data_IF_410892653060
#
_entry.id   IF_410892653060
#
_cell.length_a   1.000
_cell.length_b   1.000
_cell.length_c   1.000
_cell.angle_alpha   90.00
_cell.angle_beta   90.00
_cell.angle_gamma   90.00
#
_symmetry.space_group_name_H-M   'P 1'
#
loop_
_entity.id
_entity.type
_entity.pdbx_description
1 polymer ?
#
# COMPACT_ATOMS: atom_id res chain seq x y z
N UNK A 1 -2.99 -3.19 37.51
CA UNK A 1 -2.78 -4.30 36.27
C UNK A 1 -1.73 -3.20 34.88
N UNK A 2 -1.09 -3.55 34.29
CA UNK A 2 -1.07 -2.87 33.31
C UNK A 2 -1.83 -3.21 31.98
N UNK A 3 -2.27 -2.01 31.96
CA UNK A 3 -3.58 -2.13 30.43
C UNK A 3 -3.43 -1.35 29.19
N UNK A 4 -1.68 -0.57 29.12
CA UNK A 4 -1.32 -0.01 28.36
C UNK A 4 0.23 -0.21 28.09
N UNK A 5 0.61 -0.73 26.65
CA UNK A 5 2.43 -0.52 26.23
C UNK A 5 2.43 0.20 24.60
N UNK A 6 3.35 0.72 24.69
CA UNK A 6 3.95 2.13 23.82
C UNK A 6 4.96 0.93 22.82
N UNK A 7 4.68 0.04 22.06
CA UNK A 7 5.83 -0.92 21.63
C UNK A 7 6.72 -0.12 20.63
N UNK A 8 6.35 0.69 19.83
CA UNK A 8 6.98 1.56 19.04
C UNK A 8 6.84 2.70 19.46
N UNK A 9 7.31 4.05 19.12
CA UNK A 9 8.96 3.75 18.73
C UNK A 9 9.52 3.25 20.14
N UNK A 10 10.75 2.81 20.12
CA UNK A 10 11.33 2.22 21.35
C UNK A 10 12.10 3.02 22.40
N UNK A 11 12.07 3.87 21.11
CA UNK A 11 13.25 5.00 21.34
C UNK A 11 12.68 6.21 21.51
N UNK A 12 13.02 7.27 22.34
CA UNK A 12 12.72 8.40 22.44
C UNK A 12 13.05 9.35 21.48
N UNK A 13 13.51 8.87 20.44
CA UNK A 13 13.82 9.35 19.32
C UNK A 13 12.77 9.56 17.76
N UNK A 14 12.68 10.28 17.38
CA UNK A 14 11.58 10.25 16.01
C UNK A 14 11.98 10.82 15.04
N UNK A 15 11.79 10.50 13.64
CA UNK A 15 12.02 10.51 12.48
C UNK A 15 10.97 11.34 11.97
N UNK A 16 11.42 11.44 11.24
CA UNK A 16 10.40 12.97 10.13
C UNK A 16 8.68 11.95 10.10
N UNK A 17 8.95 10.67 9.80
CA UNK A 17 7.77 10.19 10.17
C UNK A 17 8.32 8.80 10.88
N UNK A 18 7.51 8.78 12.09
CA UNK A 18 7.80 7.85 13.43
C UNK A 18 6.16 6.91 13.10
N UNK A 19 6.26 5.74 13.23
CA UNK A 19 5.25 4.83 13.82
C UNK A 19 4.64 4.89 14.88
N UNK A 20 4.05 4.59 15.47
CA UNK A 20 3.28 4.75 16.82
C UNK A 20 2.61 3.04 17.03
N UNK A 21 2.69 2.46 17.79
CA UNK A 21 1.62 1.12 17.35
C UNK A 21 2.05 0.72 19.39
N UNK A 22 1.30 -0.06 19.50
CA UNK A 22 1.17 -0.81 21.23
C UNK A 22 -0.33 -1.16 21.16
N UNK A 23 -0.40 -1.51 22.91
CA UNK A 23 -1.89 -2.17 22.98
C UNK A 23 -2.50 -1.15 24.05
N UNK A 24 -3.82 -1.06 24.49
CA UNK A 24 -4.37 -0.53 25.46
C UNK A 24 -5.35 -1.44 25.44
N UNK A 25 -6.34 -1.27 27.05
CA UNK A 25 -7.12 -1.94 27.22
C UNK A 25 -8.24 -0.68 28.04
N UNK A 26 -9.18 -0.41 27.48
CA UNK A 26 -9.70 0.82 28.30
C UNK A 26 -10.90 0.27 29.17
N UNK A 27 -11.25 1.18 30.28
CA UNK A 27 -12.37 0.33 31.05
C UNK A 27 -13.74 0.01 30.43
N UNK A 28 -14.29 -0.54 31.25
CA UNK A 28 -16.04 -1.84 30.76
C UNK A 28 -16.80 -0.21 29.44
N UNK A 29 -17.10 -0.41 28.63
CA UNK A 29 -18.05 0.11 28.06
C UNK A 29 -17.45 1.37 27.50
N UNK A 30 -16.29 1.64 27.26
CA UNK A 30 -15.91 2.45 26.89
C UNK A 30 -15.52 2.22 24.92
N UNK A 31 -15.91 2.83 24.05
CA UNK A 31 -15.75 3.00 22.29
C UNK A 31 -14.25 3.53 22.39
N UNK A 32 -13.26 2.69 21.85
CA UNK A 32 -11.75 3.45 21.62
C UNK A 32 -11.99 3.96 20.84
N UNK A 33 -11.21 5.60 20.77
CA UNK A 33 -10.77 6.65 19.92
C UNK A 33 -9.79 6.99 20.37
N UNK A 34 -8.62 6.33 19.93
CA UNK A 34 -7.54 7.00 20.28
C UNK A 34 -6.99 8.02 19.32
N UNK A 35 -6.38 9.40 19.84
CA UNK A 35 -5.95 10.54 19.01
C UNK A 35 -4.79 10.90 19.81
N UNK A 36 -3.41 10.66 18.75
CA UNK A 36 -2.49 10.97 18.84
C UNK A 36 -2.55 12.53 18.47
N UNK A 37 -1.31 13.25 19.62
CA UNK A 37 -1.51 15.01 19.82
C UNK A 37 0.19 14.87 19.90
N UNK A 38 0.58 16.22 18.85
CA UNK A 38 1.64 16.81 18.50
C UNK A 38 1.51 17.82 19.69
N UNK A 39 2.67 18.27 20.54
CA UNK A 39 2.60 19.62 21.49
C UNK A 39 0.91 19.75 21.95
N UNK A 40 0.35 19.35 22.24
CA UNK A 40 -1.19 19.56 22.93
C UNK A 40 -2.29 19.26 21.78
N UNK A 41 -1.67 19.43 20.41
CA UNK A 41 -2.85 19.67 19.65
C UNK A 41 -3.58 18.60 18.95
N UNK A 42 -4.48 17.86 18.58
CA UNK A 42 -4.83 16.68 18.24
C UNK A 42 -3.82 16.27 16.58
N UNK A 43 -3.37 15.60 16.69
CA UNK A 43 -2.72 15.33 15.21
C UNK A 43 -3.47 14.13 14.08
N UNK A 44 -3.56 12.73 14.54
CA UNK A 44 -3.52 12.02 14.24
C UNK A 44 -4.45 10.73 15.21
N UNK A 45 -5.40 10.28 14.13
CA UNK A 45 -6.49 9.36 14.82
C UNK A 45 -5.31 8.00 14.45
N UNK A 46 -5.43 7.71 16.11
CA UNK A 46 -4.64 5.70 15.53
C UNK A 46 -5.77 4.85 15.43
N UNK A 47 -5.44 3.68 14.50
CA UNK A 47 -5.73 2.77 14.01
C UNK A 47 -6.55 1.83 15.32
N UNK A 48 -7.83 1.13 15.34
CA UNK A 48 -7.79 0.22 16.94
C UNK A 48 -8.54 -1.12 16.28
N UNK A 49 -8.30 -1.68 17.24
CA UNK A 49 -8.91 -2.75 17.33
C UNK A 49 -8.04 -4.26 16.54
N UNK A 50 -6.89 -3.29 16.40
CA UNK A 50 -5.64 -4.70 15.74
C UNK A 50 -5.53 -5.77 16.80
N UNK A 51 -5.64 -7.11 16.05
CA UNK A 51 -5.44 -8.44 16.25
C UNK A 51 -3.97 -8.81 17.72
N UNK A 52 -4.10 -8.80 18.46
CA UNK A 52 -3.37 -8.88 19.27
C UNK A 52 -3.27 -10.40 20.80
N UNK A 53 -2.78 -11.33 19.35
CA UNK A 53 -2.77 -12.71 20.70
C UNK A 53 -1.53 -12.66 21.57
N UNK A 54 -0.59 -12.11 21.81
CA UNK A 54 0.65 -12.36 22.48
C UNK A 54 0.09 -11.33 23.44
N UNK A 55 -0.96 -10.13 23.77
CA UNK A 55 -1.55 -9.51 24.58
C UNK A 55 -2.42 -10.12 25.46
N UNK A 56 -3.40 -10.99 24.92
CA UNK A 56 -4.49 -12.36 25.24
C UNK A 56 -3.49 -13.15 25.97
N UNK A 57 -2.44 -13.71 25.36
CA UNK A 57 -1.60 -15.07 26.25
C UNK A 57 -1.54 -14.29 27.56
N UNK A 58 -0.84 -12.81 27.79
CA UNK A 58 -0.20 -12.15 29.00
C UNK A 58 -1.74 -11.37 29.71
N UNK A 59 -2.52 -11.59 29.25
CA UNK A 59 -3.86 -11.24 30.09
C UNK A 59 -4.75 -12.21 29.70
N UNK A 60 -4.62 -13.40 30.35
CA UNK A 60 -5.89 -14.31 29.52
C UNK A 60 -7.06 -13.85 30.27
N UNK A 61 -7.75 -13.92 31.40
CA UNK A 61 -8.83 -13.05 31.94
C UNK A 61 -9.44 -12.13 31.46
N UNK A 62 -8.85 -11.32 30.30
CA UNK A 62 -9.40 -10.45 29.75
C UNK A 62 -9.64 -10.23 27.56
N UNK A 63 -10.44 -11.23 27.71
CA UNK A 63 -11.17 -11.53 26.09
C UNK A 63 -10.66 -10.44 25.29
N UNK A 64 -11.04 -9.26 25.78
CA UNK A 64 -11.10 -7.97 24.80
C UNK A 64 -9.45 -7.82 24.41
N UNK A 65 -8.59 -8.00 25.16
CA UNK A 65 -6.82 -8.01 24.79
C UNK A 65 -6.89 -8.64 23.24
N UNK A 66 -7.67 -9.33 22.95
CA UNK A 66 -7.52 -10.38 21.55
C UNK A 66 -7.38 -8.46 20.36
N UNK A 67 -8.07 -8.07 20.68
CA UNK A 67 -8.28 -6.63 19.62
C UNK A 67 -7.77 -5.37 20.30
N UNK A 68 -6.75 -5.55 21.51
CA UNK A 68 -6.33 -4.35 21.96
C UNK A 68 -5.21 -3.22 21.22
N UNK A 69 -4.82 -3.61 20.76
CA UNK A 69 -3.61 -3.26 19.58
C UNK A 69 -4.31 -1.58 18.98
N UNK A 70 -2.89 -1.13 18.72
CA UNK A 70 -3.66 0.24 17.97
C UNK A 70 -1.85 0.57 17.05
N UNK A 71 -1.83 1.15 16.01
CA UNK A 71 -1.71 2.04 15.43
C UNK A 71 -1.42 2.89 14.45
N UNK A 72 -0.66 3.84 14.72
CA UNK A 72 -0.62 4.97 13.01
C UNK A 72 0.70 5.61 13.20
N UNK A 73 0.68 6.60 12.29
CA UNK A 73 2.44 7.39 11.82
C UNK A 73 1.86 8.96 11.76
N UNK A 74 2.97 9.13 13.12
CA UNK A 74 3.37 10.82 12.83
C UNK A 74 3.96 11.01 11.81
N UNK A 75 3.64 11.99 10.96
CA UNK A 75 4.10 12.79 10.23
C UNK A 75 4.59 14.19 10.85
N UNK A 76 5.77 14.52 11.08
CA UNK A 76 6.07 15.77 11.59
C UNK A 76 5.61 17.09 10.59
N UNK A 77 5.59 18.15 11.44
CA UNK A 77 5.58 19.41 10.33
C UNK A 77 6.60 19.61 9.57
N UNK A 78 6.07 19.72 8.60
CA UNK A 78 6.92 20.49 7.23
C UNK A 78 7.86 22.13 8.51
N UNK A 79 9.22 21.29 8.16
CA UNK A 79 10.41 22.14 9.14
C UNK A 79 10.94 22.09 10.31
N UNK A 80 10.26 21.08 10.62
CA UNK A 80 10.69 20.74 12.17
C UNK A 80 12.40 20.35 11.98
N UNK A 81 12.97 21.26 12.87
CA UNK A 81 14.26 20.70 12.63
C UNK A 81 15.07 19.39 13.85
N UNK A 82 16.50 19.13 13.24
CA UNK A 82 17.24 18.26 13.98
C UNK A 82 17.52 18.38 15.50
N UNK A 83 16.65 17.84 16.24
CA UNK A 83 17.38 18.35 17.75
C UNK A 83 16.17 19.05 18.44
N UNK A 84 15.34 19.23 17.31
CA UNK A 84 13.99 19.53 18.33
C UNK A 84 13.28 18.48 18.80
N UNK A 85 12.96 19.03 20.16
CA UNK A 85 12.05 18.37 21.39
C UNK A 85 10.43 18.87 20.97
N UNK A 86 10.00 17.54 20.87
CA UNK A 86 8.04 17.45 20.53
C UNK A 86 7.71 16.61 21.68
N UNK A 87 6.75 17.03 22.12
CA UNK A 87 5.59 16.61 23.24
C UNK A 87 4.77 15.76 22.76
N UNK A 88 4.46 14.41 22.33
CA UNK A 88 3.65 13.48 22.12
C UNK A 88 2.96 12.67 23.00
N UNK A 89 1.71 12.75 22.87
CA UNK A 89 0.58 12.37 23.86
C UNK A 89 -0.23 11.69 23.42
N UNK A 90 -0.70 10.58 23.77
CA UNK A 90 -1.95 10.09 23.45
C UNK A 90 -3.28 9.94 24.32
N UNK A 91 -4.25 9.89 23.31
CA UNK A 91 -5.81 10.22 24.53
C UNK A 91 -6.79 9.44 23.74
N UNK A 92 -7.31 8.63 25.17
CA UNK A 92 -8.94 8.08 24.54
C UNK A 92 -9.82 8.59 24.99
N UNK A 93 -10.39 9.27 23.53
CA UNK A 93 -11.66 10.93 23.21
C UNK A 93 -12.85 9.82 23.39
N UNK A 94 -13.13 8.43 23.49
CA UNK A 94 -13.97 7.48 23.23
C UNK A 94 -15.17 7.26 24.37
N UNK A 95 -15.15 8.33 25.47
CA UNK A 95 -16.18 7.92 26.48
C UNK A 95 -16.72 9.00 26.76
N UNK A 96 -17.44 8.47 27.39
CA UNK A 96 -18.87 9.83 27.88
C UNK A 96 -18.07 10.90 29.06
N UNK A 97 -17.20 10.22 29.74
CA UNK A 97 -16.23 11.33 31.03
C UNK A 97 -14.94 12.06 30.29
N UNK A 98 -15.10 12.23 29.34
CA UNK A 98 -14.11 12.88 28.21
C UNK A 98 -13.35 12.40 28.07
N UNK A 99 -11.79 12.90 27.57
CA UNK A 99 -10.62 12.79 27.30
C UNK A 99 -9.81 11.92 28.29
N UNK A 100 -9.37 10.87 28.14
CA UNK A 100 -8.75 10.64 28.67
C UNK A 100 -7.32 10.15 28.52
N UNK A 101 -5.76 10.66 28.81
CA UNK A 101 -4.67 10.60 28.56
C UNK A 101 -4.43 9.43 28.93
N UNK A 102 -3.26 8.28 27.97
CA UNK A 102 -2.67 6.88 28.11
C UNK A 102 -1.48 6.98 28.57
N UNK A 103 -0.90 8.08 27.37
CA UNK A 103 0.36 8.15 27.47
C UNK A 103 0.89 9.71 27.08
N UNK A 104 2.39 9.76 27.62
CA UNK A 104 2.53 11.13 27.44
C UNK A 104 4.27 11.04 27.45
N UNK A 105 4.60 11.17 26.24
CA UNK A 105 6.63 11.42 26.14
C UNK A 105 7.09 12.87 25.74
N UNK A 106 8.32 13.08 25.91
CA UNK A 106 9.62 13.73 25.12
C UNK A 106 9.67 12.76 24.08
N UNK A 107 9.95 13.37 22.86
CA UNK A 107 10.61 13.15 21.97
C UNK A 107 11.70 13.97 21.26
N UNK A 108 13.14 13.71 20.90
CA UNK A 108 13.60 14.35 20.34
C UNK A 108 13.79 14.04 18.59
N UNK A 109 13.97 15.27 17.68
CA UNK A 109 13.49 15.04 16.60
C UNK A 109 15.33 14.61 16.25
N UNK A 110 15.22 13.32 15.47
CA UNK A 110 16.58 13.17 14.75
C UNK A 110 16.34 13.62 13.54
N UNK A 111 17.95 14.13 12.89
CA UNK A 111 18.29 14.14 11.51
C UNK A 111 18.30 12.85 10.61
N UNK A 112 16.66 12.23 10.96
CA UNK A 112 16.76 11.06 9.55
C UNK A 112 16.68 11.86 8.25
N UNK A 113 17.61 10.62 7.32
CA UNK A 113 17.20 11.16 6.02
C UNK A 113 16.26 11.38 5.77
N UNK A 114 16.12 12.20 4.44
CA UNK A 114 14.93 12.65 4.22
C UNK A 114 14.15 11.39 3.49
N UNK A 115 12.66 11.44 3.85
CA UNK A 115 12.03 10.34 3.38
C UNK A 115 11.31 9.92 2.48
N UNK A 116 12.35 10.77 1.19
CA UNK A 116 12.12 10.15 0.07
C UNK A 116 14.11 9.70 0.05
N UNK A 117 13.83 8.31 -0.24
CA UNK A 117 15.48 8.14 -0.36
C UNK A 117 16.00 8.98 -1.69
N UNK A 118 16.73 9.63 -1.32
CA UNK A 118 17.77 10.27 -2.60
C UNK A 118 18.62 9.39 -3.70
N UNK A 119 17.58 8.66 -4.07
CA UNK A 119 18.03 7.59 -5.25
C UNK A 119 18.40 8.44 -6.12
N UNK A 120 19.65 8.26 -6.96
CA UNK A 120 19.69 8.63 -7.97
C UNK A 120 18.72 8.75 -9.58
N UNK A 121 18.09 9.95 -9.78
CA UNK A 121 17.17 9.46 -11.11
C UNK A 121 17.70 10.30 -12.17
N UNK A 122 17.37 9.31 -13.55
CA UNK A 122 17.47 9.98 -14.91
C UNK A 122 16.78 10.79 -15.64
N UNK A 123 15.71 11.24 -14.87
CA UNK A 123 14.68 11.76 -15.20
C UNK A 123 14.14 12.86 -13.98
N UNK A 124 13.46 14.24 -14.56
CA UNK A 124 13.23 15.38 -14.05
C UNK A 124 11.49 15.20 -14.20
N UNK A 125 11.26 15.40 -12.92
CA UNK A 125 9.62 15.08 -12.59
C UNK A 125 9.21 16.59 -13.29
N UNK A 126 9.36 17.52 -13.10
CA UNK A 126 9.11 19.00 -14.15
C UNK A 126 8.87 17.96 -15.56
N UNK A 127 9.73 17.88 -16.46
CA UNK A 127 9.55 17.34 -17.63
C UNK A 127 8.21 16.27 -17.87
N UNK A 128 8.24 15.50 -16.94
CA UNK A 128 6.99 14.33 -16.99
C UNK A 128 5.59 15.16 -16.95
N UNK A 129 5.47 15.77 -16.21
CA UNK A 129 3.95 16.33 -15.76
C UNK A 129 3.37 17.25 -16.57
N UNK A 130 2.42 17.05 -16.65
CA UNK A 130 1.54 18.01 -17.37
C UNK A 130 1.47 19.28 -17.05
N UNK A 131 1.28 19.46 -16.06
CA UNK A 131 0.97 21.06 -15.58
C UNK A 131 1.90 21.07 -14.27
N UNK A 132 2.66 21.88 -14.63
CA UNK A 132 3.89 22.91 -12.94
C UNK A 132 3.33 22.62 -12.01
N UNK A 133 3.70 21.67 -11.36
CA UNK A 133 3.31 21.39 -9.73
C UNK A 133 3.94 23.07 -8.88
N UNK A 134 4.42 24.18 -9.21
CA UNK A 134 4.90 25.02 -8.96
C UNK A 134 3.55 26.17 -9.47
N UNK A 135 2.93 26.17 -10.56
CA UNK A 135 2.13 27.14 -10.97
C UNK A 135 0.62 26.70 -10.40
N UNK A 136 0.14 25.59 -9.72
CA UNK A 136 -1.38 25.34 -9.13
C UNK A 136 -2.32 24.70 -10.06
N UNK A 137 -1.39 24.26 -11.21
CA UNK A 137 -2.31 23.44 -12.38
C UNK A 137 -3.06 22.21 -11.96
N UNK A 138 -3.70 21.67 -12.34
CA UNK A 138 -4.48 20.37 -11.79
C UNK A 138 -5.18 19.60 -13.25
N UNK A 139 -4.80 18.23 -12.77
CA UNK A 139 -5.05 16.68 -13.82
C UNK A 139 -6.61 17.29 -13.77
N UNK A 140 -7.58 17.37 -12.41
CA UNK A 140 -8.80 17.87 -12.74
C UNK A 140 -9.46 17.98 -11.91
N UNK A 141 -10.83 18.75 -12.17
CA UNK A 141 -11.46 20.08 -11.16
C UNK A 141 -11.28 19.44 -10.15
N UNK A 142 -11.25 20.92 -8.89
CA UNK A 142 -11.24 20.36 -7.15
C UNK A 142 -9.54 19.66 -6.79
N UNK A 143 -8.90 18.97 -8.19
CA UNK A 143 -7.48 18.31 -7.54
C UNK A 143 -6.06 19.64 -7.62
N UNK A 144 -5.34 19.86 -6.46
CA UNK A 144 -4.49 20.37 -7.01
C UNK A 144 -3.11 19.60 -6.11
N UNK A 145 -2.13 20.22 -6.89
CA UNK A 145 -0.86 19.34 -6.17
C UNK A 145 -0.14 20.05 -5.03
N UNK A 146 0.03 19.60 -3.60
CA UNK A 146 0.72 19.47 -2.19
C UNK A 146 1.80 19.03 -2.34
N UNK A 147 2.64 19.54 -1.68
CA UNK A 147 4.03 19.25 -1.77
C UNK A 147 4.11 18.69 -0.53
N UNK A 148 4.24 17.51 0.04
CA UNK A 148 4.34 16.55 1.53
C UNK A 148 5.93 16.49 1.70
N UNK A 149 7.06 16.68 2.44
CA UNK A 149 8.05 16.11 2.77
C UNK A 149 9.16 15.61 1.19
N UNK A 150 8.71 17.09 0.23
CA UNK A 150 9.42 17.17 -0.85
C UNK A 150 8.71 16.00 -1.96
N UNK A 151 7.57 15.53 -1.40
CA UNK A 151 6.29 14.26 -2.41
C UNK A 151 5.72 15.22 -2.99
N UNK A 152 5.57 15.42 -4.53
CA UNK A 152 4.19 16.34 -5.10
C UNK A 152 3.27 15.21 -4.94
N UNK A 153 2.03 15.64 -4.01
CA UNK A 153 0.62 14.64 -4.04
C UNK A 153 -0.67 15.58 -4.82
N UNK A 154 -0.94 14.97 -5.80
CA UNK A 154 -1.97 15.40 -6.72
C UNK A 154 -3.56 14.65 -6.14
N UNK A 155 -4.06 15.42 -5.33
CA UNK A 155 -5.35 15.00 -4.86
C UNK A 155 -6.19 16.22 -4.40
N UNK A 156 -7.66 15.33 -4.11
CA UNK A 156 -8.49 16.53 -3.74
C UNK A 156 -7.96 16.99 -2.38
N UNK A 157 -8.49 17.72 -1.78
CA UNK A 157 -8.25 18.62 -0.38
C UNK A 157 -9.05 17.65 0.88
N UNK A 158 -10.40 17.15 0.20
CA UNK A 158 -10.87 16.03 0.93
C UNK A 158 -10.87 15.12 1.21
N UNK A 159 -9.77 14.36 0.53
CA UNK A 159 -8.78 13.32 0.15
C UNK A 159 -7.25 13.26 0.90
N UNK A 160 -7.02 14.26 1.32
CA UNK A 160 -5.80 14.82 2.22
C UNK A 160 -5.57 13.95 3.40
N UNK A 161 -6.82 14.25 4.21
CA UNK A 161 -6.66 13.23 5.26
C UNK A 161 -6.72 11.79 5.12
N UNK A 162 -6.74 11.01 4.22
CA UNK A 162 -6.84 9.72 4.05
C UNK A 162 -5.78 9.05 3.31
N UNK A 163 -5.15 9.68 2.79
CA UNK A 163 -3.65 9.40 2.22
C UNK A 163 -2.63 9.74 3.53
N UNK A 164 -1.98 7.93 3.58
CA UNK A 164 -0.89 7.92 4.50
C UNK A 164 0.12 8.45 4.10
N UNK A 165 1.08 9.06 5.34
CA UNK A 165 2.48 8.99 4.79
C UNK A 165 2.96 7.82 5.74
N UNK A 166 3.66 7.11 5.27
CA UNK A 166 4.29 6.14 6.17
C UNK A 166 5.77 4.80 5.79
N UNK A 167 6.32 4.64 6.81
CA UNK A 167 7.56 3.43 6.34
C UNK A 167 6.98 2.16 5.79
N UNK A 168 5.70 1.43 6.54
CA UNK A 168 5.36 0.53 5.87
C UNK A 168 4.21 0.39 4.39
N UNK A 169 4.66 -0.03 3.79
CA UNK A 169 4.35 -0.54 3.02
C UNK A 169 4.57 -1.68 2.29
N UNK A 170 3.21 -2.44 1.40
CA UNK A 170 3.23 -3.77 0.76
C UNK A 170 4.47 -3.73 -0.43
N UNK A 171 5.93 -4.22 -0.40
CA UNK A 171 6.69 -4.42 -1.27
C UNK A 171 6.48 -5.84 -2.01
N UNK A 172 6.38 -5.70 -3.60
CA UNK A 172 6.37 -7.14 -4.33
C UNK A 172 7.88 -7.08 -4.78
N UNK A 173 8.41 -8.18 -5.17
CA UNK A 173 9.71 -8.23 -6.09
C UNK A 173 8.66 -8.24 -7.67
N UNK A 174 9.38 -7.57 -8.35
CA UNK A 174 9.22 -7.66 -9.66
C UNK A 174 9.30 -8.97 -10.38
N UNK A 175 7.54 -9.38 -11.19
CA UNK A 175 7.39 -10.50 -10.98
C UNK A 175 8.50 -11.21 -12.55
N UNK A 176 8.93 -11.95 -13.27
CA UNK A 176 9.48 -12.61 -14.17
C UNK A 176 9.22 -11.41 -15.68
N UNK A 177 8.18 -11.01 -15.67
CA UNK A 177 7.11 -10.44 -16.49
C UNK A 177 7.45 -9.11 -16.96
N UNK A 178 7.13 -8.62 -15.21
CA UNK A 178 7.37 -7.11 -15.08
C UNK A 178 9.44 -7.01 -15.51
N UNK A 179 10.46 -7.76 -15.05
CA UNK A 179 11.25 -7.62 -15.51
C UNK A 179 11.94 -8.21 -17.18
N UNK A 180 11.14 -9.05 -17.97
CA UNK A 180 11.03 -8.38 -19.34
C UNK A 180 11.07 -7.45 -19.75
N UNK A 181 9.35 -6.56 -19.48
CA UNK A 181 8.88 -5.22 -19.57
C UNK A 181 10.14 -3.71 -19.38
N UNK A 182 11.01 -4.09 -18.14
CA UNK A 182 11.79 -3.62 -17.80
C UNK A 182 13.08 -3.13 -18.47
N UNK A 183 13.44 -4.56 -18.87
CA UNK A 183 14.50 -5.10 -19.58
C UNK A 183 14.35 -4.45 -21.11
N UNK A 184 13.15 -4.39 -21.57
CA UNK A 184 12.74 -3.99 -23.24
C UNK A 184 12.77 -2.76 -22.96
N UNK A 185 12.51 -1.85 -21.95
CA UNK A 185 12.30 -0.31 -22.12
C UNK A 185 13.19 0.31 -22.29
N UNK A 186 14.69 -0.60 -21.78
CA UNK A 186 15.81 -0.19 -21.66
C UNK A 186 16.49 1.30 -20.99
N UNK A 187 16.55 2.23 -21.35
CA UNK A 187 16.81 3.74 -20.52
C UNK A 187 15.28 4.42 -20.75
N UNK A 188 14.57 3.80 -21.19
CA UNK A 188 13.10 4.86 -21.30
C UNK A 188 12.39 4.78 -20.08
N UNK A 189 11.58 5.81 -19.55
CA UNK A 189 11.34 6.27 -19.11
C UNK A 189 9.68 4.94 -18.39
N UNK A 190 9.96 4.44 -16.99
CA UNK A 190 8.86 3.45 -16.97
C UNK A 190 8.00 4.18 -15.89
N UNK A 191 6.35 3.46 -15.43
CA UNK A 191 6.08 4.00 -14.28
C UNK A 191 5.24 2.76 -14.08
N UNK A 192 5.77 2.59 -12.54
CA UNK A 192 5.34 1.54 -11.64
C UNK A 192 4.44 2.41 -10.57
N UNK A 193 3.09 1.80 -11.15
CA UNK A 193 1.49 2.30 -10.97
C UNK A 193 1.21 1.33 -9.36
N UNK A 194 0.92 1.90 -8.33
CA UNK A 194 0.67 1.45 -7.35
C UNK A 194 1.92 0.46 -6.76
N UNK A 195 3.22 1.37 -6.81
CA UNK A 195 4.22 0.87 -6.42
C UNK A 195 4.63 0.51 -4.98
N UNK A 196 3.74 1.06 -3.62
CA UNK A 196 4.15 0.49 -2.81
C UNK A 196 5.30 1.24 -2.28
N UNK A 197 6.17 0.09 -1.57
CA UNK A 197 7.58 0.50 -0.80
C UNK A 197 8.68 -0.69 -1.20
N UNK A 198 9.15 -0.43 -2.73
CA UNK A 198 10.07 -1.29 -3.05
C UNK A 198 11.10 -1.79 -2.18
N UNK A 199 11.68 -2.46 -2.25
CA UNK A 199 13.34 -2.84 -1.53
C UNK A 199 14.14 -1.99 -2.25
N UNK A 200 15.03 -1.68 -1.66
CA UNK A 200 16.26 -0.49 -1.79
C UNK A 200 17.26 -1.27 -3.27
N UNK A 201 17.33 -2.40 -3.12
CA UNK A 201 18.11 -3.37 -4.53
C UNK A 201 17.15 -3.01 -5.70
N UNK A 202 15.43 -3.45 -5.48
CA UNK A 202 14.74 -2.99 -5.93
C UNK A 202 14.50 -1.47 -7.16
N UNK A 203 15.06 -0.58 -6.54
CA UNK A 203 14.86 0.76 -7.05
C UNK A 203 15.82 1.18 -8.29
N UNK A 204 15.52 1.50 -9.60
CA UNK A 204 16.08 1.88 -10.49
C UNK A 204 15.62 3.27 -11.17
N UNK A 205 16.90 4.07 -11.58
CA UNK A 205 17.00 5.63 -11.83
C UNK A 205 15.86 5.78 -13.07
N UNK A 206 15.42 5.13 -13.54
CA UNK A 206 14.09 5.35 -14.60
C UNK A 206 12.86 4.78 -13.95
N UNK A 207 12.86 4.36 -13.04
CA UNK A 207 11.73 3.89 -13.09
C UNK A 207 11.20 4.84 -11.77
N UNK A 208 9.38 5.75 -12.31
CA UNK A 208 9.18 6.57 -11.59
C UNK A 208 7.98 5.99 -10.60
N UNK A 209 8.27 6.10 -9.51
CA UNK A 209 6.87 5.20 -8.39
C UNK A 209 6.15 6.16 -8.08
N UNK A 210 4.84 5.52 -8.48
CA UNK A 210 3.09 6.34 -8.31
C UNK A 210 3.01 5.36 -7.18
N UNK A 211 2.23 5.80 -6.03
CA UNK A 211 1.18 5.66 -5.58
C UNK A 211 0.22 6.05 -4.86
N UNK A 212 -1.34 6.02 -4.61
CA UNK A 212 -2.06 6.43 -3.72
C UNK A 212 -1.20 6.98 -2.15
N UNK A 213 -0.78 6.31 -1.57
CA UNK A 213 -0.14 6.66 -0.13
C UNK A 213 1.35 6.92 -0.67
N UNK A 214 2.31 8.05 0.43
CA UNK A 214 3.42 8.23 0.31
C UNK A 214 4.09 7.64 1.00
N UNK A 215 4.77 6.82 0.74
CA UNK A 215 5.92 5.80 1.16
C UNK A 215 7.48 6.20 0.85
N UNK A 216 8.51 5.79 1.54
CA UNK A 216 9.88 6.58 1.57
C UNK A 216 10.33 6.69 0.55
N UNK A 217 10.35 5.57 -1.12
CA UNK A 217 11.15 5.81 -2.03
C UNK A 217 9.67 6.21 -2.68
N UNK A 218 8.31 6.62 -2.88
CA UNK A 218 7.22 7.59 -3.72
C UNK A 218 7.94 8.79 -4.67
N UNK A 219 7.75 8.52 -5.81
CA UNK A 219 8.28 9.72 -6.65
C UNK A 219 6.94 10.47 -6.55
N UNK A 220 5.62 10.24 -6.53
CA UNK A 220 4.41 11.25 -6.54
C UNK A 220 3.03 9.96 -5.87
N UNK A 221 2.60 11.13 -5.23
CA UNK A 221 1.10 10.50 -4.95
C UNK A 221 -0.10 11.15 -5.26
N UNK A 222 -0.81 9.76 -6.15
CA UNK A 222 -2.00 10.40 -6.99
C UNK A 222 -3.07 9.55 -6.32
N UNK A 223 -3.92 10.32 -5.44
CA UNK A 223 -5.71 9.90 -5.58
C UNK A 223 -6.64 9.82 -6.82
N UNK A 224 -6.27 10.24 -7.66
CA UNK A 224 -7.03 11.02 -8.81
C UNK A 224 -7.23 10.25 -9.92
N UNK A 225 -8.67 9.71 -10.99
CA UNK A 225 -8.73 9.01 -11.74
C UNK A 225 -7.88 9.67 -13.04
N UNK A 226 -7.17 10.86 -13.03
CA UNK A 226 -6.24 11.59 -14.04
C UNK A 226 -5.02 11.56 -13.48
N UNK A 227 -4.11 10.95 -14.25
CA UNK A 227 -2.97 10.98 -13.76
C UNK A 227 -2.36 12.22 -14.49
N UNK A 228 -1.19 12.63 -13.31
CA UNK A 228 -0.72 14.60 -13.49
C UNK A 228 0.10 14.62 -14.74
N UNK A 229 0.20 13.36 -15.82
CA UNK A 229 1.70 13.15 -16.08
C UNK A 229 1.36 13.58 -18.18
N UNK A 230 1.90 14.10 -18.85
CA UNK A 230 2.04 13.98 -20.03
C UNK A 230 1.52 13.20 -21.01
N UNK A 231 0.65 13.20 -22.09
CA UNK A 231 0.45 11.85 -23.12
C UNK A 231 2.04 11.71 -23.08
N UNK A 232 1.88 10.35 -23.93
CA UNK A 232 2.72 9.34 -24.18
C UNK A 232 4.22 9.71 -23.43
N UNK A 233 4.45 9.54 -22.40
CA UNK A 233 5.50 10.05 -21.47
C UNK A 233 6.34 8.95 -21.24
N UNK A 234 5.64 7.77 -21.04
CA UNK A 234 6.03 6.14 -20.49
C UNK A 234 6.86 5.53 -21.71
N UNK A 235 7.87 5.09 -21.61
CA UNK A 235 8.51 3.88 -22.48
C UNK A 235 6.98 2.77 -22.18
N UNK A 236 6.81 2.01 -20.63
CA UNK A 236 6.76 1.34 -20.11
C UNK A 236 5.86 1.47 -18.92
N UNK A 237 4.49 0.62 -18.85
CA UNK A 237 4.05 0.46 -17.59
C UNK A 237 4.16 -0.65 -17.16
N UNK A 238 4.13 -0.65 -15.33
CA UNK A 238 4.25 -1.91 -14.56
C UNK A 238 2.90 -1.28 -13.42
N UNK A 239 2.58 -2.72 -13.01
CA UNK A 239 1.41 -2.32 -11.98
C UNK A 239 1.13 -3.44 -11.63
N UNK A 240 1.52 -4.01 -10.42
CA UNK A 240 1.45 -5.26 -9.69
C UNK A 240 0.55 -5.41 -8.29
N UNK A 241 -0.38 -6.42 -8.42
CA UNK A 241 -1.13 -5.89 -7.05
C UNK A 241 -1.79 -4.98 -6.77
N UNK A 242 -2.75 -4.00 -7.70
CA UNK A 242 -3.45 -3.00 -7.67
C UNK A 242 -4.28 -2.14 -8.23
N UNK A 243 -4.47 -3.10 -9.11
CA UNK A 243 -6.06 -3.02 -9.69
C UNK A 243 -7.18 -3.70 -9.04
N UNK A 244 -7.16 -4.57 -8.29
CA UNK A 244 -8.07 -4.73 -7.33
C UNK A 244 -8.63 -3.50 -6.31
N UNK A 245 -7.89 -2.79 -5.84
CA UNK A 245 -7.50 -1.24 -5.03
C UNK A 245 -8.20 -0.11 -6.04
N UNK A 246 -8.79 -0.05 -7.20
CA UNK A 246 -9.09 0.72 -8.16
C UNK A 246 -10.89 0.47 -7.90
N UNK A 247 -11.39 1.82 -7.63
CA UNK A 247 -13.13 2.11 -7.74
C UNK A 247 -13.51 1.88 -9.22
N UNK A 248 -12.61 2.26 -10.45
CA UNK A 248 -13.34 2.61 -11.59
C UNK A 248 -11.40 1.90 -12.13
N UNK A 249 -11.22 0.73 -12.34
CA UNK A 249 -10.29 0.39 -13.45
C UNK A 249 -10.43 0.53 -14.53
N UNK A 250 -11.21 0.42 -15.24
CA UNK A 250 -11.39 0.81 -16.69
C UNK A 250 -11.06 2.30 -16.96
N UNK A 251 -11.19 3.47 -16.55
CA UNK A 251 -10.64 4.42 -16.28
C UNK A 251 -9.38 4.44 -16.04
N UNK A 252 -9.16 4.17 -15.24
CA UNK A 252 -7.62 3.93 -14.90
C UNK A 252 -7.08 3.37 -16.67
N UNK A 253 -7.41 2.71 -16.89
CA UNK A 253 -6.41 2.00 -18.38
C UNK A 253 -6.30 2.53 -19.19
N UNK A 254 -7.95 3.65 -19.18
CA UNK A 254 -7.65 4.53 -20.49
C UNK A 254 -6.43 5.62 -19.94
N UNK A 255 -6.71 6.12 -18.53
CA UNK A 255 -5.56 6.62 -18.29
C UNK A 255 -4.00 6.75 -18.54
N UNK A 256 -4.15 5.10 -18.46
CA UNK A 256 -2.51 4.55 -18.55
C UNK A 256 -2.32 4.63 -19.93
N UNK A 257 -3.73 4.25 -20.99
CA UNK A 257 -3.17 4.07 -21.98
C UNK A 257 -2.83 5.48 -22.59
N UNK A 258 -3.13 6.70 -22.30
CA UNK A 258 -3.02 8.31 -22.18
C UNK A 258 -1.40 8.33 -22.49
N UNK A 259 -1.25 8.08 -21.05
CA UNK A 259 0.33 8.46 -20.82
C UNK A 259 1.21 7.53 -21.52
N UNK A 260 1.30 6.44 -22.17
CA UNK A 260 1.88 5.00 -22.47
C UNK A 260 2.25 5.44 -23.71
N UNK A 261 3.44 5.42 -24.33
CA UNK A 261 3.77 6.26 -25.90
C UNK A 261 3.15 4.76 -26.50
N UNK A 262 3.01 5.45 -28.08
CA UNK A 262 2.51 4.40 -28.92
C UNK A 262 3.94 3.12 -28.49
N UNK A 263 3.27 1.86 -29.14
CA UNK A 263 4.16 0.81 -29.22
C UNK A 263 4.96 0.33 -27.82
N UNK A 264 4.78 1.25 -26.97
CA UNK A 264 4.99 0.79 -25.57
C UNK A 264 4.23 -0.01 -25.03
N UNK A 265 4.58 -0.89 -23.95
CA UNK A 265 4.04 -1.94 -23.06
C UNK A 265 3.66 -1.98 -21.93
N UNK A 266 2.73 -1.79 -21.21
CA UNK A 266 2.12 -2.37 -20.23
C UNK A 266 2.30 -3.95 -19.58
N UNK A 267 2.35 -3.95 -18.17
CA UNK A 267 2.18 -5.45 -17.79
C UNK A 267 1.10 -4.82 -16.65
N UNK A 268 -0.02 -5.78 -16.18
CA UNK A 268 -1.13 -5.63 -14.85
C UNK A 268 -0.88 -6.61 -14.58
N UNK A 269 -0.61 -7.24 -13.07
CA UNK A 269 -0.95 -7.98 -11.93
C UNK A 269 -2.09 -7.59 -11.28
N UNK A 270 -2.95 -8.21 -11.03
CA UNK A 270 -4.36 -8.65 -10.29
C UNK A 270 -5.31 -9.52 -9.81
N UNK A 271 -5.46 -9.28 -8.16
CA UNK A 271 -6.23 -10.62 -7.46
C UNK A 271 -7.66 -11.02 -8.38
N UNK A 272 -7.61 -12.82 -8.24
CA UNK A 272 -8.29 -13.07 -8.52
C UNK A 272 -8.89 -14.31 -7.08
N UNK A 273 -8.63 -15.17 -6.58
CA UNK A 273 -9.59 -16.09 -5.52
C UNK A 273 -8.47 -15.67 -4.61
N UNK A 274 -8.54 -14.29 -3.73
CA UNK A 274 -7.85 -13.54 -2.83
C UNK A 274 -9.10 -13.61 -1.89
N UNK A 275 -8.85 -13.94 -0.27
CA UNK A 275 -9.41 -12.56 0.73
C UNK A 275 -9.38 -11.10 0.43
N UNK A 276 -10.46 -10.66 1.17
CA UNK A 276 -10.59 -9.22 0.91
C UNK A 276 -9.63 -8.81 1.71
N UNK A 277 -8.58 -7.76 1.41
CA UNK A 277 -7.32 -7.46 1.70
C UNK A 277 -6.97 -6.09 1.33
N UNK A 278 -5.95 -5.50 1.92
CA UNK A 278 -5.51 -3.97 1.14
C UNK A 278 -6.18 -2.98 2.10
N UNK A 279 -5.51 -1.36 1.57
CA UNK A 279 -5.91 -0.45 1.58
C UNK A 279 -6.00 0.76 0.81
N UNK A 280 -6.20 1.53 0.26
CA UNK A 280 -7.54 1.84 1.07
C UNK A 280 -9.03 1.36 0.94
N UNK A 281 -9.11 0.30 -0.18
CA UNK A 281 -10.43 -0.78 -0.35
C UNK A 281 -9.63 -2.05 -1.29
N UNK A 282 -10.51 -2.62 -1.59
CA UNK A 282 -10.67 -3.92 -2.28
C UNK A 282 -12.07 -4.12 -3.52
N UNK A 283 -12.20 -3.55 -4.08
CA UNK A 283 -12.83 -3.42 -5.22
C UNK A 283 -13.56 -4.69 -5.55
N UNK A 284 -12.45 -5.35 -6.23
CA UNK A 284 -12.80 -6.59 -7.36
C UNK A 284 -11.92 -7.36 -7.18
N UNK A 285 -12.45 -8.53 -7.04
CA UNK A 285 -11.47 -9.73 -7.66
C UNK A 285 -12.12 -10.17 -9.50
N UNK A 286 -10.44 -10.16 -9.65
CA UNK A 286 -10.49 -10.11 -11.82
C UNK A 286 -10.82 -11.65 -12.32
N UNK A 287 -11.40 -12.03 -13.12
CA UNK A 287 -11.08 -13.09 -13.78
C UNK A 287 -9.71 -12.82 -15.39
N UNK A 288 -9.54 -13.43 -15.73
CA UNK A 288 -8.12 -13.46 -17.35
C UNK A 288 -9.24 -12.27 -18.24
N UNK A 289 -10.82 -12.97 -17.97
CA UNK A 289 -11.46 -12.16 -19.06
C UNK A 289 -12.05 -10.94 -18.53
N UNK A 290 -12.49 -10.69 -17.12
CA UNK A 290 -12.50 -9.15 -16.65
C UNK A 290 -11.23 -8.35 -17.01
N UNK A 291 -10.13 -8.78 -16.97
CA UNK A 291 -9.14 -8.15 -16.88
C UNK A 291 -8.63 -7.93 -18.34
N UNK A 292 -9.24 -8.36 -19.19
CA UNK A 292 -9.07 -7.99 -20.97
C UNK A 292 -9.81 -7.27 -21.10
N UNK A 293 -11.35 -7.46 -20.71
CA UNK A 293 -12.48 -6.39 -20.87
C UNK A 293 -11.70 -4.73 -20.09
N UNK A 294 -10.97 -4.92 -19.28
CA UNK A 294 -10.60 -3.41 -18.73
C UNK A 294 -9.42 -3.35 -19.37
N UNK A 295 -8.70 -4.26 -19.84
CA UNK A 295 -7.70 -3.65 -20.84
C UNK A 295 -7.87 -3.43 -22.19
N UNK A 296 -8.67 -3.56 -22.87
CA UNK A 296 -9.30 -3.60 -24.24
C UNK A 296 -8.90 -2.09 -25.12
N UNK A 297 -8.33 -0.66 -24.52
CA UNK A 297 -7.25 -0.10 -25.06
C UNK A 297 -6.10 -0.76 -25.80
N UNK A 298 -5.50 -1.65 -25.34
CA UNK A 298 -4.18 -1.90 -26.02
C UNK A 298 -4.47 -3.15 -26.34
N UNK A 299 -3.95 -3.76 -27.17
CA UNK A 299 -3.17 -4.76 -27.64
C UNK A 299 -2.71 -5.89 -27.04
N UNK A 300 -3.34 -6.91 -26.64
CA UNK A 300 -2.77 -8.41 -26.01
C UNK A 300 -1.50 -8.84 -26.37
N UNK A 301 -0.82 -8.82 -25.94
CA UNK A 301 0.69 -9.90 -26.30
C UNK A 301 0.04 -10.93 -25.60
N UNK A 302 -0.30 -10.88 -24.22
CA UNK A 302 -0.32 -12.65 -23.60
C UNK A 302 -0.52 -12.48 -22.20
N UNK A 303 -1.78 -13.01 -21.80
CA UNK A 303 -2.49 -13.00 -20.30
C UNK A 303 -2.72 -14.61 -19.58
N UNK A 304 -2.64 -14.70 -18.88
CA UNK A 304 -2.79 -16.04 -18.15
C UNK A 304 -2.18 -15.69 -16.32
N UNK A 305 -2.14 -16.72 -15.99
CA UNK A 305 -1.41 -17.01 -14.76
C UNK A 305 0.26 -16.97 -14.12
N UNK A 306 0.49 -16.23 -13.64
CA UNK A 306 2.11 -16.14 -13.65
C UNK A 306 2.58 -17.42 -12.52
N UNK A 307 3.55 -17.48 -11.72
CA UNK A 307 4.20 -18.47 -10.72
C UNK A 307 3.70 -17.78 -9.73
N UNK A 308 3.49 -16.54 -8.80
CA UNK A 308 3.39 -16.21 -8.12
C UNK A 308 1.65 -16.21 -7.84
N UNK A 309 0.88 -16.42 -8.93
CA UNK A 309 -0.71 -16.33 -8.71
C UNK A 309 -1.30 -17.49 -8.89
N UNK A 310 -0.57 -18.57 -8.43
CA UNK A 310 -0.93 -20.17 -8.39
C UNK A 310 -1.86 -20.30 -7.50
N UNK A 311 -2.67 -21.50 -7.90
CA UNK A 311 -3.66 -21.88 -6.36
C UNK A 311 -3.49 -22.12 -5.53
N UNK A 312 -1.94 -22.91 -5.05
CA UNK A 312 -1.30 -22.89 -3.57
C UNK A 312 -1.80 -21.32 -3.32
N UNK A 313 -0.94 -20.34 -3.45
CA UNK A 313 -0.80 -19.37 -3.45
C UNK A 313 -1.98 -18.64 -2.41
N UNK A 314 -3.44 -18.60 -3.42
CA UNK A 314 -4.65 -18.44 -2.64
C UNK A 314 -5.49 -18.49 -1.84
N UNK A 315 -4.85 -20.36 -1.41
CA UNK A 315 -5.18 -21.62 -0.79
C UNK A 315 -4.72 -20.80 0.33
N UNK A 316 -3.41 -20.75 0.65
CA UNK A 316 -2.42 -20.24 2.17
C UNK A 316 -2.73 -19.14 2.21
N UNK A 317 -3.19 -17.87 1.57
CA UNK A 317 -4.14 -16.55 1.70
C UNK A 317 -5.34 -16.73 2.40
N UNK A 318 -6.27 -17.67 1.60
CA UNK A 318 -7.57 -18.05 2.12
C UNK A 318 -7.45 -18.59 3.67
N UNK A 319 -6.78 -19.40 3.70
CA UNK A 319 -6.33 -20.11 5.26
C UNK A 319 -6.09 -19.23 6.48
N UNK A 320 -4.59 -18.40 6.09
CA UNK A 320 -4.14 -17.68 6.74
C UNK A 320 -5.28 -16.24 7.30
N UNK A 321 -5.78 -15.62 6.03
CA UNK A 321 -7.39 -14.95 6.85
C UNK A 321 -8.43 -15.12 7.43
N UNK A 322 -8.48 -16.89 7.60
CA UNK A 322 -9.61 -17.63 8.15
C UNK A 322 -9.31 -17.61 9.47
N UNK A 323 -7.91 -17.80 9.58
CA UNK A 323 -7.36 -18.32 11.00
C UNK A 323 -7.69 -17.79 12.18
N UNK A 324 -7.32 -16.17 12.13
CA UNK A 324 -7.64 -15.14 13.41
C UNK A 324 -9.53 -14.70 13.24
N UNK A 325 -10.00 -15.46 12.49
CA UNK A 325 -11.30 -15.49 12.82
C UNK A 325 -11.86 -16.73 13.57
N UNK A 326 -11.31 -17.69 13.63
CA UNK A 326 -11.98 -19.07 14.53
C UNK A 326 -11.12 -18.83 16.08
N UNK A 327 -12.23 -18.90 16.76
CA UNK A 327 -11.75 -18.92 18.36
C UNK A 327 -12.11 -20.49 18.70
N UNK A 328 -12.74 -21.12 17.90
CA UNK A 328 -12.80 -23.23 18.15
C UNK A 328 -11.40 -23.41 17.63
N UNK A 329 -10.54 -23.78 19.34
CA UNK A 329 -9.28 -24.53 18.71
C UNK A 329 -9.09 -25.89 18.08
N UNK A 330 -10.47 -26.73 17.79
CA UNK A 330 -10.05 -27.95 17.17
C UNK A 330 -10.50 -27.31 15.78
N UNK A 331 -11.06 -26.45 14.89
CA UNK A 331 -10.88 -26.05 13.86
C UNK A 331 -9.51 -25.16 13.69
N UNK A 332 -8.90 -24.38 14.91
CA UNK A 332 -7.62 -23.30 14.18
C UNK A 332 -6.59 -24.65 14.00
N UNK A 333 -6.31 -25.57 14.56
CA UNK A 333 -5.44 -26.71 14.55
C UNK A 333 -5.90 -27.15 12.92
N UNK A 334 -6.83 -27.48 12.57
CA UNK A 334 -6.87 -28.35 11.25
C UNK A 334 -6.69 -27.06 10.18
N UNK A 335 -7.22 -25.80 10.50
CA UNK A 335 -6.56 -24.61 9.91
C UNK A 335 -4.88 -24.55 9.53
N UNK A 336 -4.42 -25.07 10.94
CA UNK A 336 -2.24 -24.78 10.76
C UNK A 336 -2.47 -25.92 10.18
N UNK A 337 -2.73 -26.62 10.19
CA UNK A 337 -2.38 -28.16 9.60
C UNK A 337 -2.54 -28.28 8.22
N UNK A 338 -3.56 -27.21 7.59
CA UNK A 338 -3.70 -27.39 5.82
C UNK A 338 -3.03 -26.24 5.72
N UNK A 339 -2.54 -25.35 6.31
CA UNK A 339 -1.49 -24.34 5.87
C UNK A 339 0.11 -24.37 5.94
N UNK A 340 0.13 -25.87 6.96
CA UNK A 340 1.56 -26.63 6.80
C UNK A 340 1.54 -27.73 5.83
N UNK A 341 0.50 -27.89 5.33
CA UNK A 341 0.31 -28.80 4.53
C UNK A 341 0.77 -28.22 3.17
N UNK A 342 -0.15 -27.20 2.50
CA UNK A 342 0.04 -26.30 1.73
C UNK A 342 1.21 -25.31 1.26
N UNK A 343 2.22 -25.31 2.56
CA UNK A 343 3.64 -24.72 2.28
C UNK A 343 4.34 -25.93 1.68
N UNK A 344 4.04 -27.22 2.03
CA UNK A 344 5.16 -27.98 1.70
C UNK A 344 4.68 -28.95 0.24
N UNK A 345 3.56 -29.09 -0.20
CA UNK A 345 3.17 -29.50 -1.37
C UNK A 345 2.25 -28.97 -2.30
N UNK A 346 2.44 -27.72 -2.02
CA UNK A 346 1.55 -26.44 -2.97
C UNK A 346 2.19 -26.51 -4.26
N UNK A 347 3.19 -26.72 -4.13
CA UNK A 347 3.98 -26.20 -6.17
C UNK A 347 3.67 -28.20 -6.29
N UNK A 348 3.58 -28.82 -5.63
CA UNK A 348 2.99 -30.17 -6.61
C UNK A 348 1.50 -30.07 -6.89
N UNK A 349 1.03 -29.29 -5.59
CA UNK A 349 -0.60 -29.15 -6.30
C UNK A 349 -0.60 -28.45 -7.67
N UNK A 350 -0.04 -27.21 -7.35
CA UNK A 350 -0.26 -26.50 -9.08
C UNK A 350 0.72 -27.15 -10.43
N UNK A 351 1.83 -27.92 -9.88
CA UNK A 351 1.85 -28.83 -11.32
C UNK A 351 0.76 -30.15 -11.59
N UNK A 352 0.40 -30.22 -10.31
CA UNK A 352 -0.72 -31.84 -11.07
C UNK A 352 -1.77 -31.16 -12.09
N UNK A 353 -2.42 -29.94 -11.35
CA UNK A 353 -3.21 -29.03 -11.95
C UNK A 353 -2.94 -28.75 -13.61
N UNK A 354 -2.36 -28.45 -13.34
CA UNK A 354 -2.07 -28.29 -14.98
C UNK A 354 -2.53 -26.94 -15.60
N UNK A 355 -1.71 -26.46 -16.49
CA UNK A 355 -2.05 -24.54 -16.67
C UNK A 355 -3.57 -24.81 -16.92
N UNK A 356 -5.03 -25.56 -17.45
CA UNK A 356 -5.93 -25.34 -17.53
C UNK A 356 -6.22 -25.33 -16.03
N UNK A 357 -6.35 -25.87 -14.96
CA UNK A 357 -6.70 -25.82 -14.00
C UNK A 357 -6.20 -25.03 -12.88
N UNK A 358 -4.89 -24.32 -13.49
CA UNK A 358 -4.43 -23.25 -12.40
C UNK A 358 -4.84 -22.00 -13.40
N UNK A 359 -5.46 -21.97 -14.17
CA UNK A 359 -6.07 -21.24 -15.00
C UNK A 359 -7.72 -20.73 -14.01
N UNK A 360 -8.47 -22.05 -13.82
CA UNK A 360 -9.64 -21.41 -13.20
C UNK A 360 -9.46 -20.98 -11.47
N UNK A 361 -8.87 -21.73 -10.76
CA UNK A 361 -8.67 -21.48 -9.23
C UNK A 361 -7.46 -20.36 -8.88
N UNK A 362 -6.74 -19.57 -9.77
CA UNK A 362 -5.47 -18.96 -9.59
C UNK A 362 -6.00 -18.15 -9.03
N UNK A 363 -4.73 -17.78 -7.73
CA UNK A 363 -4.80 -16.57 -6.68
C UNK A 363 -5.06 -14.86 -7.96
N UNK A 364 -4.03 -15.10 -8.93
CA UNK A 364 -4.21 -14.15 -9.83
C UNK A 364 -4.22 -14.05 -10.77
N UNK A 365 -3.83 -13.22 -11.89
CA UNK A 365 -3.85 -13.16 -13.25
C UNK A 365 -3.44 -11.84 -13.73
N UNK A 366 -2.56 -11.98 -14.89
CA UNK A 366 -1.77 -11.27 -15.41
C UNK A 366 -2.01 -10.64 -16.70
N UNK A 367 -2.27 -9.29 -17.52
CA UNK A 367 -1.96 -8.72 -19.06
C UNK A 367 -1.33 -8.56 -19.25
N UNK A 368 -0.13 -8.97 -19.99
CA UNK A 368 0.80 -7.91 -20.62
C UNK A 368 0.30 -7.55 -22.12
N UNK A 369 0.27 -6.32 -22.63
CA UNK A 369 0.02 -5.51 -23.60
C UNK A 369 0.51 -4.83 -24.23
N UNK A 370 0.30 -3.71 -24.92
CA UNK A 370 1.24 -2.68 -25.93
C UNK A 370 0.05 -1.63 -26.99
N UNK A 371 0.35 -0.53 -26.23
CA UNK A 371 0.12 0.53 -26.70
C UNK A 371 0.03 0.27 -28.49
N UNK A 372 -1.24 0.40 -29.37
CA UNK A 372 -1.37 0.42 -31.02
C UNK A 372 -0.70 1.36 -31.31
N UNK A 373 0.62 1.29 -32.42
CA UNK A 373 1.44 2.34 -32.36
C UNK A 373 0.48 3.14 -33.68
N UNK A 374 1.11 4.39 -33.50
CA UNK A 374 0.11 5.42 -34.30
C UNK A 374 0.00 4.68 -35.88
N UNK A 375 -0.95 4.86 -36.31
CA UNK A 375 -0.68 4.56 -37.90
C UNK A 375 -0.14 5.57 -38.61
N UNK A 376 0.91 4.68 -39.47
CA UNK A 376 1.61 5.83 -40.68
C UNK A 376 0.80 6.60 -41.27
#
# INVERSE_FOLDING_TARGET
>A
MLRFSLDIPASAELTPITRFGGWYLPDEGRRLRLVLRLDGRPWASLQTGIHRPDVLRYLPQAPAALFSGFAGDLVLPEGTAPGASVEISIQDEGGPGGPVEIARRIFTVCAGGPVASRRERVFDLREVFAWPAEDGGSPAPGVRCHLRLGCPHFLREADLPTVKVTQDGASHPYSKAAEEVIGEAGEGLILDFGAGEPEEALLRPNVLLLDVHQFRSTDVACGTPRLPFRDAVFEAIISQATFEHLPDPAATARELFRVLRPGGRILIDTAFLQPLHGDPGHFFNMTREGLRKVMAPFEEIRSGVQPHQAPSFGLRLAAEAVRPLVSDESWGRRIDEFRAWINREGASLDEALGPAGREIVAAGVFYLGRRPADPV
#
